data_IF_885553655217
#
_entry.id   IF_885553655217
#
_cell.length_a   1.000
_cell.length_b   1.000
_cell.length_c   1.000
_cell.angle_alpha   90.00
_cell.angle_beta   90.00
_cell.angle_gamma   90.00
#
_symmetry.space_group_name_H-M   'P 1'
#
loop_
_entity.id
_entity.type
_entity.pdbx_description
1 polymer ?
#
# COMPACT_ATOMS: atom_id res chain seq x y z
N UNK A 1 -5.31 7.10 -8.54
CA UNK A 1 -3.52 8.07 -9.18
C UNK A 1 -3.45 8.87 -9.73
N UNK A 2 -4.65 9.74 -10.36
CA UNK A 2 -4.77 10.98 -11.22
C UNK A 2 -4.10 12.12 -10.25
N UNK A 3 -3.71 11.53 -9.13
CA UNK A 3 -3.33 13.30 -7.94
C UNK A 3 -2.14 12.82 -7.96
N UNK A 4 -1.36 11.63 -7.85
CA UNK A 4 -0.28 11.01 -7.82
C UNK A 4 0.86 11.46 -8.63
N UNK A 5 1.07 12.67 -8.34
CA UNK A 5 2.43 13.38 -9.14
C UNK A 5 3.98 13.58 -8.19
N UNK A 6 5.13 13.81 -8.76
CA UNK A 6 6.05 14.68 -8.17
C UNK A 6 5.81 15.48 -7.44
N UNK A 7 5.18 16.72 -7.84
CA UNK A 7 4.98 18.03 -7.53
C UNK A 7 4.18 18.00 -6.58
N UNK A 8 2.91 17.20 -6.44
CA UNK A 8 2.08 17.14 -5.55
C UNK A 8 2.73 16.54 -4.15
N UNK A 9 4.16 15.54 -4.82
CA UNK A 9 4.57 14.71 -3.53
C UNK A 9 5.44 15.88 -2.67
N UNK A 10 6.11 16.77 -3.64
CA UNK A 10 7.22 18.09 -3.26
C UNK A 10 6.62 18.81 -2.81
N UNK A 11 5.10 19.53 -2.81
CA UNK A 11 4.14 20.55 -2.23
C UNK A 11 3.80 19.82 -0.89
N UNK A 12 3.82 18.88 -0.51
CA UNK A 12 3.44 17.87 0.62
C UNK A 12 4.54 17.70 1.16
N UNK A 13 5.42 17.29 1.13
CA UNK A 13 7.00 17.15 1.76
C UNK A 13 7.59 18.81 2.57
N UNK A 14 7.62 19.87 1.15
CA UNK A 14 8.07 21.16 1.70
C UNK A 14 7.29 21.84 2.42
N UNK A 15 5.24 22.10 1.90
CA UNK A 15 4.81 23.38 2.56
C UNK A 15 3.72 22.23 3.73
N UNK A 16 3.61 20.99 3.54
CA UNK A 16 2.49 20.40 4.07
C UNK A 16 1.25 20.10 3.55
N UNK A 17 0.99 21.04 1.98
CA UNK A 17 0.15 20.92 1.34
C UNK A 17 -0.62 19.52 0.90
N UNK A 18 -1.48 19.42 1.44
CA UNK A 18 -2.58 18.23 0.66
C UNK A 18 -3.61 18.17 -0.08
N UNK A 19 -3.86 17.11 -0.91
CA UNK A 19 -5.09 17.53 -2.10
C UNK A 19 -5.55 15.95 -1.73
N UNK A 20 -7.04 16.42 -2.86
CA UNK A 20 -8.18 15.42 -2.98
C UNK A 20 -8.51 14.36 -1.97
N UNK A 21 -8.52 13.66 -1.59
CA UNK A 21 -9.28 12.81 -0.92
C UNK A 21 -8.60 12.54 0.41
N UNK A 22 -7.34 12.86 0.83
CA UNK A 22 -6.72 13.22 1.78
C UNK A 22 -6.86 14.52 2.60
N UNK A 23 -7.40 15.80 1.66
CA UNK A 23 -7.62 16.85 1.76
C UNK A 23 -8.80 16.95 2.53
N UNK A 24 -10.03 16.15 1.73
CA UNK A 24 -11.25 16.31 2.40
C UNK A 24 -11.41 15.69 3.54
N UNK A 25 -10.77 14.73 3.91
CA UNK A 25 -11.45 13.56 5.13
C UNK A 25 -10.54 14.69 6.01
N UNK A 26 -9.03 14.89 6.07
CA UNK A 26 -8.22 15.37 7.25
C UNK A 26 -9.30 17.07 7.42
N UNK A 27 -9.36 17.50 6.41
CA UNK A 27 -10.51 19.03 6.73
C UNK A 27 -12.11 18.68 7.11
N UNK A 28 -12.36 17.48 7.03
CA UNK A 28 -13.52 16.75 7.80
C UNK A 28 -13.37 16.50 9.33
N UNK A 29 -12.23 16.45 9.81
CA UNK A 29 -11.42 15.98 11.08
C UNK A 29 -10.72 17.18 12.01
N UNK A 30 -10.66 18.09 11.39
CA UNK A 30 -9.96 19.57 11.88
C UNK A 30 -8.62 19.06 11.96
N UNK A 31 -8.07 18.45 11.21
CA UNK A 31 -6.38 18.21 11.35
C UNK A 31 -5.57 18.84 10.58
N UNK A 32 -6.16 20.07 9.66
CA UNK A 32 -5.30 21.12 8.85
C UNK A 32 -5.02 22.26 9.71
N UNK A 33 -3.99 22.91 9.52
CA UNK A 33 -4.43 24.96 9.72
C UNK A 33 -5.15 25.49 9.29
N UNK A 34 -4.90 26.33 9.91
CA UNK A 34 -6.21 27.69 8.95
C UNK A 34 -5.40 27.64 7.34
N UNK A 35 -4.20 27.84 6.87
CA UNK A 35 -4.08 27.46 5.30
C UNK A 35 -4.04 26.58 4.84
N UNK A 36 -4.88 25.45 5.90
CA UNK A 36 -5.09 23.93 4.86
C UNK A 36 -4.07 23.10 4.63
N UNK A 37 -3.04 23.33 5.41
CA UNK A 37 -1.52 22.50 5.31
C UNK A 37 -2.07 21.72 6.56
N UNK A 38 -0.83 20.53 6.23
CA UNK A 38 -0.71 20.08 8.01
C UNK A 38 0.53 20.62 9.03
N UNK A 39 -0.01 20.54 10.52
CA UNK A 39 0.02 21.02 10.85
C UNK A 39 2.05 20.74 11.41
N UNK A 40 2.28 19.35 11.03
CA UNK A 40 3.80 19.28 11.58
C UNK A 40 4.66 19.03 10.00
N UNK A 41 5.75 18.84 10.42
CA UNK A 41 6.82 18.21 9.15
C UNK A 41 6.92 16.98 9.29
N UNK A 42 7.17 16.16 7.99
CA UNK A 42 7.17 14.88 7.82
C UNK A 42 8.57 14.98 8.32
N UNK A 43 8.93 13.80 8.90
CA UNK A 43 10.26 13.71 9.27
C UNK A 43 11.32 12.49 9.11
N UNK A 44 10.38 11.92 7.89
CA UNK A 44 11.06 10.45 7.32
C UNK A 44 11.26 10.96 5.94
N UNK A 45 12.21 10.40 4.95
CA UNK A 45 12.14 10.24 3.92
C UNK A 45 10.71 9.88 3.28
N UNK A 46 10.21 10.77 1.93
CA UNK A 46 8.97 9.97 1.06
C UNK A 46 9.59 9.90 -0.11
N UNK A 47 9.37 8.67 -0.88
CA UNK A 47 9.50 8.60 -2.07
C UNK A 47 8.14 7.92 -2.65
N UNK A 48 7.89 8.12 -3.89
CA UNK A 48 6.78 7.86 -4.60
C UNK A 48 6.98 6.54 -5.32
N UNK A 49 5.59 5.64 -5.20
CA UNK A 49 6.09 4.50 -6.14
C UNK A 49 5.57 4.63 -7.55
N UNK A 50 6.74 3.71 -8.35
CA UNK A 50 6.69 3.31 -9.65
C UNK A 50 5.13 2.61 -10.45
N UNK A 51 4.51 3.87 -10.62
CA UNK A 51 2.64 3.29 -11.06
C UNK A 51 3.63 3.20 -12.93
N UNK A 52 3.07 2.20 -13.38
CA UNK A 52 3.14 1.48 -14.57
C UNK A 52 2.06 0.89 -15.26
N UNK A 53 1.84 0.88 -16.82
CA UNK A 53 0.76 0.43 -17.14
C UNK A 53 0.91 -1.28 -17.31
N UNK A 54 -0.65 -2.03 -16.83
CA UNK A 54 -0.64 -3.13 -17.06
C UNK A 54 -0.85 -3.80 -17.66
N UNK A 55 0.62 -4.58 -18.34
CA UNK A 55 0.34 -4.89 -20.07
C UNK A 55 0.25 -6.80 -19.66
N UNK A 56 -0.01 -7.43 -18.64
CA UNK A 56 0.09 -8.88 -18.52
C UNK A 56 -1.08 -8.72 -18.72
N UNK A 57 -1.27 -10.27 -19.71
CA UNK A 57 -2.13 -10.92 -20.04
C UNK A 57 -2.73 -11.12 -18.40
N UNK A 58 -4.18 -11.61 -18.70
CA UNK A 58 -5.36 -11.61 -18.03
C UNK A 58 -5.64 -13.62 -18.04
N UNK A 59 -4.66 -14.53 -17.50
CA UNK A 59 -4.71 -15.72 -17.53
C UNK A 59 -4.91 -16.47 -16.52
N UNK A 60 -5.79 -17.56 -16.52
CA UNK A 60 -6.33 -18.42 -15.20
C UNK A 60 -5.73 -18.42 -14.03
N UNK A 61 -3.86 -18.54 -14.25
CA UNK A 61 -2.94 -18.86 -13.48
C UNK A 61 -2.67 -17.34 -12.63
N UNK A 62 -2.54 -16.09 -13.41
CA UNK A 62 -2.49 -14.83 -12.86
C UNK A 62 -3.49 -14.68 -12.05
N UNK A 63 -5.17 -15.33 -12.72
CA UNK A 63 -6.16 -14.56 -11.42
C UNK A 63 -6.19 -15.51 -10.44
N UNK A 64 -5.70 -17.04 -10.30
CA UNK A 64 -5.23 -17.92 -8.95
C UNK A 64 -4.77 -17.04 -8.33
N UNK A 65 -3.50 -17.19 -8.76
CA UNK A 65 -1.95 -16.05 -8.30
C UNK A 65 -2.33 -14.75 -7.22
N UNK A 66 -3.58 -14.15 -7.95
CA UNK A 66 -3.58 -12.74 -7.58
C UNK A 66 -4.55 -13.19 -6.18
N UNK A 67 -5.83 -14.09 -6.40
CA UNK A 67 -6.59 -14.44 -5.63
C UNK A 67 -5.99 -15.10 -4.41
N UNK A 68 -4.72 -16.00 -4.23
CA UNK A 68 -3.87 -16.54 -3.14
C UNK A 68 -3.49 -15.52 -2.46
N UNK A 69 -2.67 -14.46 -3.17
CA UNK A 69 -1.55 -13.23 -2.73
C UNK A 69 -2.37 -12.44 -1.63
N UNK A 70 -3.99 -11.94 -2.28
CA UNK A 70 -4.24 -11.08 -2.10
C UNK A 70 -5.99 -11.24 -0.44
N UNK A 71 -6.02 -12.74 -1.02
CA UNK A 71 -7.52 -12.64 -0.30
C UNK A 71 -7.23 -14.15 0.92
N UNK A 72 -7.08 -13.62 2.07
CA UNK A 72 -6.45 -14.31 3.60
C UNK A 72 -7.46 -15.52 3.58
N UNK A 73 -6.79 -16.78 3.29
CA UNK A 73 -7.67 -18.30 3.68
C UNK A 73 -8.50 -18.62 1.96
N UNK A 74 -7.97 -17.80 1.06
CA UNK A 74 -8.66 -18.41 -0.16
C UNK A 74 -8.66 -19.66 -0.13
N UNK A 75 -7.92 -20.34 -0.10
CA UNK A 75 -7.41 -21.94 -0.25
C UNK A 75 -8.42 -22.61 0.72
N UNK A 76 -8.47 -22.04 1.68
CA UNK A 76 -9.61 -22.89 2.44
C UNK A 76 -10.96 -22.80 2.15
N UNK A 77 -11.59 -21.54 1.40
CA UNK A 77 -12.75 -22.24 0.17
C UNK A 77 -13.42 -22.69 -0.10
N UNK A 78 -14.60 -22.90 -0.03
CA UNK A 78 -15.40 -24.01 -1.08
C UNK A 78 -15.65 -23.60 -2.31
N UNK A 79 -15.50 -25.13 -3.06
CA UNK A 79 -15.13 -24.65 -4.97
C UNK A 79 -16.13 -23.61 -5.07
N UNK A 80 -17.14 -23.49 -4.49
CA UNK A 80 -18.54 -22.76 -5.59
C UNK A 80 -17.71 -21.31 -4.63
N UNK A 81 -17.16 -20.79 -3.79
CA UNK A 81 -16.51 -19.65 -2.87
C UNK A 81 -15.50 -19.14 -3.84
N UNK A 82 -14.87 -20.59 -4.45
CA UNK A 82 -13.52 -20.54 -4.84
C UNK A 82 -13.95 -19.61 -6.51
N UNK A 83 -14.43 -20.63 -7.29
CA UNK A 83 -15.26 -20.17 -8.23
C UNK A 83 -16.24 -18.83 -8.20
N UNK A 84 -16.61 -17.92 -7.97
CA UNK A 84 -17.35 -17.14 -7.46
C UNK A 84 -16.05 -15.95 -7.42
N UNK A 85 -15.38 -15.76 -6.14
CA UNK A 85 -13.81 -14.51 -6.55
C UNK A 85 -13.15 -14.85 -7.20
N UNK A 86 -12.75 -15.99 -8.23
CA UNK A 86 -11.80 -16.16 -9.48
C UNK A 86 -12.70 -15.50 -10.62
N UNK A 87 -14.09 -15.21 -10.57
CA UNK A 87 -14.28 -14.43 -12.25
C UNK A 87 -14.42 -13.10 -11.40
N UNK A 88 -14.80 -12.70 -9.42
CA UNK A 88 -14.48 -11.27 -9.20
C UNK A 88 -13.35 -10.66 -9.91
N UNK A 89 -11.99 -11.19 -9.66
CA UNK A 89 -10.83 -11.14 -10.14
C UNK A 89 -10.33 -10.96 -11.07
N UNK A 90 -10.64 -12.16 -12.00
CA UNK A 90 -10.58 -11.60 -13.40
C UNK A 90 -10.86 -10.58 -13.75
N UNK A 91 -12.27 -10.07 -13.73
CA UNK A 91 -13.24 -8.95 -13.99
C UNK A 91 -12.02 -7.67 -13.63
N UNK A 92 -11.49 -7.80 -12.05
CA UNK A 92 -11.04 -6.92 -11.63
C UNK A 92 -9.76 -6.48 -12.65
N UNK A 93 -8.81 -7.61 -13.15
CA UNK A 93 -7.42 -7.62 -13.53
C UNK A 93 -7.83 -6.77 -14.78
N UNK A 94 -8.93 -7.52 -15.54
CA UNK A 94 -9.57 -6.93 -16.85
C UNK A 94 -9.34 -5.58 -17.07
N UNK A 95 -10.00 -4.79 -15.97
CA UNK A 95 -10.27 -3.83 -16.16
C UNK A 95 -8.87 -2.80 -15.09
N UNK A 96 -8.00 -3.38 -14.59
CA UNK A 96 -6.75 -2.49 -14.64
C UNK A 96 -5.70 -2.28 -15.39
N UNK A 97 -5.68 -1.31 -15.19
CA UNK A 97 -5.12 -0.29 -16.91
C UNK A 97 -3.48 -0.23 -15.93
N UNK A 98 -3.28 -0.03 -14.66
CA UNK A 98 -2.45 0.33 -14.13
C UNK A 98 -2.15 0.07 -12.75
N UNK A 99 -0.56 -0.79 -12.52
CA UNK A 99 0.05 -1.12 -11.22
C UNK A 99 1.20 -0.48 -10.55
N UNK A 100 0.80 -0.47 -9.70
CA UNK A 100 2.10 -0.08 -8.75
C UNK A 100 3.13 -0.57 -7.68
N UNK A 101 4.41 -1.07 -8.26
CA UNK A 101 5.34 -1.97 -8.61
C UNK A 101 5.64 -2.27 -7.14
N UNK A 102 5.98 -1.47 -6.54
CA UNK A 102 6.04 -1.67 -5.10
C UNK A 102 5.18 -2.94 -4.16
N UNK A 103 3.71 -2.22 -4.31
CA UNK A 103 2.51 -2.84 -3.97
C UNK A 103 2.18 -4.44 -4.28
N UNK A 104 2.22 -4.37 -5.71
CA UNK A 104 2.41 -6.04 -6.50
C UNK A 104 3.19 -6.66 -6.16
N UNK A 105 4.43 -6.31 -5.93
CA UNK A 105 6.26 -7.08 -5.70
C UNK A 105 5.47 -7.74 -4.13
N UNK A 106 5.41 -6.62 -3.36
CA UNK A 106 5.39 -7.04 -1.90
C UNK A 106 3.77 -7.69 -1.88
N UNK A 107 2.98 -7.86 -2.33
CA UNK A 107 1.36 -8.12 -2.16
C UNK A 107 0.85 -7.65 -1.43
N UNK A 108 0.75 -6.16 -1.29
CA UNK A 108 0.13 -5.46 -0.22
C UNK A 108 -1.24 -5.25 -0.28
N UNK A 109 -1.78 -5.57 0.73
CA UNK A 109 -3.42 -5.39 1.00
C UNK A 109 -4.48 -4.02 0.76
N UNK A 110 -3.29 -2.96 0.96
CA UNK A 110 -4.30 -1.75 1.17
C UNK A 110 -3.11 -0.48 1.97
N UNK A 111 -3.43 0.35 2.15
CA UNK A 111 -3.14 1.49 3.00
C UNK A 111 -3.42 1.61 4.64
N UNK A 112 -2.93 1.87 5.49
CA UNK A 112 -1.47 1.88 5.27
C UNK A 112 -0.92 0.01 5.50
N UNK A 113 0.05 -0.07 4.97
CA UNK A 113 1.15 -1.07 4.80
C UNK A 113 2.50 -0.73 5.07
N UNK A 114 3.30 -1.52 6.17
CA UNK A 114 4.22 -1.45 6.39
C UNK A 114 5.49 -2.54 5.69
N UNK A 115 6.60 -2.64 5.07
CA UNK A 115 7.53 -3.68 5.25
C UNK A 115 8.44 -3.61 5.74
N UNK A 116 9.21 -4.37 6.56
CA UNK A 116 9.96 -3.96 7.60
C UNK A 116 11.09 -4.85 7.19
N UNK A 117 12.12 -4.37 6.79
CA UNK A 117 13.47 -5.12 6.58
C UNK A 117 14.56 -4.76 7.87
N UNK A 118 15.71 -5.87 8.12
CA UNK A 118 16.39 -5.59 8.90
C UNK A 118 17.91 -4.85 8.24
N UNK A 119 18.79 -4.45 9.36
CA UNK A 119 19.69 -3.91 8.62
C UNK A 119 20.87 -4.76 7.80
N UNK A 120 20.65 -6.05 7.32
CA UNK A 120 21.38 -6.53 6.12
C UNK A 120 20.31 -6.63 4.87
N UNK A 121 19.12 -6.01 5.01
CA UNK A 121 18.48 -5.57 4.34
C UNK A 121 17.52 -7.10 3.65
N UNK A 122 17.45 -7.93 4.84
CA UNK A 122 16.74 -9.13 4.61
C UNK A 122 14.80 -8.48 5.01
N UNK A 123 13.92 -9.09 4.31
CA UNK A 123 12.78 -9.31 4.63
C UNK A 123 12.24 -9.64 6.24
N UNK A 124 11.60 -8.98 6.79
CA UNK A 124 11.34 -9.81 8.26
C UNK A 124 9.72 -9.90 8.74
N UNK A 125 8.96 -8.19 8.14
CA UNK A 125 7.60 -8.57 8.04
C UNK A 125 7.00 -7.84 6.83
N UNK A 126 5.73 -8.31 6.58
CA UNK A 126 4.84 -7.48 6.21
C UNK A 126 3.31 -7.08 6.80
N UNK A 127 2.95 -6.03 6.93
CA UNK A 127 1.66 -6.10 7.48
C UNK A 127 0.41 -5.03 6.98
N UNK A 128 -0.37 -5.11 7.20
CA UNK A 128 -1.56 -4.23 6.65
C UNK A 128 -2.26 -3.81 7.45
N UNK A 129 -2.45 -2.20 7.89
CA UNK A 129 -3.41 -1.84 8.83
C UNK A 129 -2.83 -1.42 9.81
N UNK A 130 -2.78 -0.48 10.94
CA UNK A 130 -2.69 -0.17 12.15
C UNK A 130 -1.97 -1.30 13.17
N UNK A 131 -1.13 -1.09 13.32
CA UNK A 131 -0.11 -2.42 14.20
C UNK A 131 0.68 -1.94 15.39
N UNK A 132 0.13 -2.22 16.36
CA UNK A 132 0.26 -1.47 17.81
C UNK A 132 2.26 -2.64 18.23
N UNK A 133 1.99 -3.78 18.09
CA UNK A 133 2.71 -4.67 17.99
C UNK A 133 4.20 -4.71 17.96
N UNK A 134 4.52 -4.00 16.50
CA UNK A 134 5.53 -3.42 15.75
C UNK A 134 6.93 -3.13 16.94
N UNK A 135 6.82 -2.95 18.17
CA UNK A 135 7.41 -1.84 19.10
C UNK A 135 8.43 -3.17 18.89
N UNK A 136 8.05 -3.99 19.66
CA UNK A 136 9.23 -4.72 20.40
C UNK A 136 10.03 -5.37 19.61
N UNK A 137 9.91 -5.79 17.57
CA UNK A 137 10.18 -6.38 16.76
C UNK A 137 11.09 -4.85 16.41
N UNK A 138 10.96 -3.99 16.63
CA UNK A 138 11.75 -3.12 15.82
C UNK A 138 13.12 -2.82 16.78
N UNK A 139 12.39 -2.34 18.58
CA UNK A 139 13.32 -2.80 19.51
C UNK A 139 14.72 -3.56 19.33
N UNK A 140 13.92 -5.06 19.10
CA UNK A 140 15.27 -6.36 18.58
C UNK A 140 15.60 -5.61 17.63
N UNK A 141 15.39 -5.30 16.03
CA UNK A 141 16.09 -5.42 15.15
C UNK A 141 16.92 -4.21 15.38
N UNK A 142 16.67 -3.11 16.12
CA UNK A 142 17.34 -2.51 16.33
C UNK A 142 18.78 -2.49 17.50
N UNK A 143 18.10 -3.18 18.15
CA UNK A 143 19.31 -3.42 19.55
C UNK A 143 20.18 -4.40 18.65
N UNK A 144 20.03 -5.59 18.05
CA UNK A 144 20.93 -6.06 16.95
C UNK A 144 21.96 -5.69 16.50
N UNK A 145 23.51 -5.48 17.07
CA UNK A 145 24.28 -4.64 16.53
C UNK A 145 25.08 -5.56 15.44
N UNK A 146 24.79 -6.16 15.13
CA UNK A 146 25.46 -7.18 13.90
C UNK A 146 25.94 -6.71 12.94
#
# INVERSE_FOLDING_TARGET
YDKNSFENLQKLIVNGEVIGETYKALNRYDKLTEDHKLPWKIPFPVGMDRVVTDTEPVTDERVLQYAQNFLNGFDDFNERKKYAVLQQVKHYLEQKTKKAETFEKFGLQGTPSSITFDRKGQLRDISFGQIDYKQAMIEELVADKR
#
